data_IF_326547478849
#
_entry.id   IF_326547478849
#
_cell.length_a   1.000
_cell.length_b   1.000
_cell.length_c   1.000
_cell.angle_alpha   90.00
_cell.angle_beta   90.00
_cell.angle_gamma   90.00
#
_symmetry.space_group_name_H-M   'P 1'
#
loop_
_entity.id
_entity.type
_entity.pdbx_description
1 polymer ?
#
# COMPACT_ATOMS: atom_id res chain seq x y z
N UNK A 1 -0.90 2.92 41.58
CA UNK A 1 -0.87 2.92 43.26
C UNK A 1 0.37 2.50 43.63
N UNK A 2 0.81 3.69 44.83
CA UNK A 2 2.58 3.66 45.26
C UNK A 2 3.16 2.01 46.00
N UNK A 3 4.18 1.99 45.38
CA UNK A 3 4.87 1.26 46.24
C UNK A 3 6.40 1.74 46.06
N UNK A 4 6.59 1.98 47.45
CA UNK A 4 7.85 2.45 47.89
C UNK A 4 8.78 1.53 47.65
N UNK A 5 9.71 1.88 46.37
CA UNK A 5 11.04 1.11 46.74
C UNK A 5 11.97 1.07 47.95
N UNK A 6 12.51 -0.21 48.41
CA UNK A 6 13.17 -0.59 49.63
C UNK A 6 14.98 -0.73 48.79
N UNK A 7 15.45 0.00 50.08
CA UNK A 7 16.97 -0.19 48.97
C UNK A 7 17.49 -1.35 49.45
N UNK A 8 18.19 -1.76 48.56
CA UNK A 8 18.25 -2.89 48.30
C UNK A 8 19.86 -2.74 47.67
N UNK A 9 21.18 -3.69 48.05
CA UNK A 9 22.42 -3.28 48.16
C UNK A 9 23.04 -4.24 46.90
N UNK A 10 23.50 -3.56 45.48
CA UNK A 10 24.06 -3.79 44.68
C UNK A 10 24.29 -3.35 43.21
N UNK A 11 24.99 -2.68 42.54
CA UNK A 11 24.92 -1.59 41.56
C UNK A 11 24.34 -2.62 40.08
N UNK A 12 24.64 -3.54 39.92
CA UNK A 12 24.49 -4.53 38.94
C UNK A 12 23.12 -5.19 39.27
N UNK A 13 22.33 -5.40 40.18
CA UNK A 13 21.04 -6.00 40.31
C UNK A 13 20.34 -4.96 39.84
N UNK A 14 20.36 -3.62 40.90
CA UNK A 14 19.70 -2.78 40.42
C UNK A 14 19.37 -2.09 39.06
N UNK A 15 20.33 -2.60 38.21
CA UNK A 15 20.23 -1.78 36.17
C UNK A 15 19.24 -2.76 35.84
N UNK A 16 19.12 -4.31 36.22
CA UNK A 16 18.64 -5.02 35.67
C UNK A 16 16.90 -4.86 36.31
N UNK A 17 16.85 -4.87 37.59
CA UNK A 17 15.58 -4.80 37.96
C UNK A 17 14.89 -3.10 37.13
N UNK A 18 15.54 -2.37 36.49
CA UNK A 18 15.19 -0.73 35.70
C UNK A 18 14.75 -1.84 34.50
N UNK A 19 15.82 -2.56 34.06
CA UNK A 19 15.44 -2.62 32.68
C UNK A 19 14.53 -3.82 32.69
N UNK A 20 14.22 -4.37 33.73
CA UNK A 20 12.74 -5.14 33.44
C UNK A 20 11.54 -4.31 34.08
N UNK A 21 11.37 -3.19 34.72
CA UNK A 21 10.53 -1.95 34.97
C UNK A 21 10.03 -1.52 33.21
N UNK A 22 11.22 -1.25 32.46
CA UNK A 22 11.18 -0.97 31.28
C UNK A 22 10.64 -1.86 30.09
N UNK A 23 10.78 -3.00 30.40
CA UNK A 23 10.57 -4.08 29.13
C UNK A 23 9.05 -4.13 29.42
N UNK A 24 8.43 -4.60 30.35
CA UNK A 24 7.00 -3.94 31.00
C UNK A 24 5.89 -3.17 30.63
N UNK A 25 6.66 -1.82 30.81
CA UNK A 25 6.22 -0.62 30.00
C UNK A 25 6.20 -0.43 28.47
N UNK A 26 7.00 -1.48 28.14
CA UNK A 26 7.19 -1.11 26.18
C UNK A 26 5.86 -2.56 25.51
N UNK A 27 6.01 -3.17 26.71
CA UNK A 27 4.91 -4.40 26.49
C UNK A 27 3.23 -4.05 27.17
N UNK A 28 3.64 -3.09 27.22
CA UNK A 28 2.25 -2.01 27.73
C UNK A 28 2.03 -1.42 26.87
N UNK A 29 3.17 -0.33 26.25
CA UNK A 29 3.18 0.52 25.19
C UNK A 29 2.71 -0.49 23.86
N UNK A 30 3.10 -1.75 23.33
CA UNK A 30 2.94 -2.33 22.63
C UNK A 30 1.21 -3.03 22.32
N UNK A 31 0.86 -3.18 23.81
CA UNK A 31 -0.69 -3.60 23.72
C UNK A 31 -2.04 -2.66 23.46
N UNK A 32 -0.89 -0.93 23.76
CA UNK A 32 -2.00 0.41 23.64
C UNK A 32 -2.01 0.27 21.52
N UNK A 33 -0.89 0.04 21.07
CA UNK A 33 -0.51 0.08 19.59
C UNK A 33 -1.15 -0.77 18.87
N UNK A 34 -1.43 -1.58 19.74
CA UNK A 34 -2.59 -2.99 18.71
C UNK A 34 -3.80 -2.63 18.70
N UNK A 35 -4.38 -2.51 20.11
CA UNK A 35 -5.51 -2.00 20.25
C UNK A 35 -5.69 -0.85 19.23
N UNK A 36 -5.05 -0.05 19.16
CA UNK A 36 -4.95 1.62 18.61
C UNK A 36 -5.06 0.95 16.74
N UNK A 37 -4.01 -0.21 16.53
CA UNK A 37 -4.35 -0.86 14.84
C UNK A 37 -5.69 -1.22 14.97
N UNK A 38 -6.41 -2.35 15.97
CA UNK A 38 -7.68 -2.45 15.73
C UNK A 38 -8.80 -1.87 15.62
N UNK A 39 -8.83 -0.63 16.22
CA UNK A 39 -9.60 0.37 16.30
C UNK A 39 -9.72 1.07 15.08
N UNK A 40 -8.24 1.67 14.73
CA UNK A 40 -8.17 1.97 13.31
C UNK A 40 -8.53 1.46 12.04
N UNK A 41 -8.43 0.40 12.14
CA UNK A 41 -9.01 -0.75 10.88
C UNK A 41 -10.48 -1.12 11.01
N UNK A 42 -11.18 -1.06 11.90
CA UNK A 42 -12.98 -0.62 12.27
C UNK A 42 -13.59 0.60 11.80
N UNK A 43 -12.54 1.32 12.12
CA UNK A 43 -12.76 3.00 11.48
C UNK A 43 -12.86 2.88 9.96
N UNK A 44 -11.51 2.34 9.36
CA UNK A 44 -11.41 2.09 8.09
C UNK A 44 -12.60 1.64 7.04
N UNK A 45 -12.96 0.42 7.91
CA UNK A 45 -13.60 -0.58 7.67
C UNK A 45 -14.95 -0.06 7.01
N UNK A 46 -15.54 0.90 8.28
CA UNK A 46 -16.78 1.88 8.38
C UNK A 46 -16.59 2.58 7.76
N UNK A 47 -15.69 3.31 7.26
CA UNK A 47 -15.47 4.67 6.12
C UNK A 47 -15.64 4.02 4.67
N UNK A 48 -15.46 2.83 4.23
CA UNK A 48 -15.33 2.33 3.20
C UNK A 48 -17.06 1.56 2.49
N UNK A 49 -17.75 1.35 4.12
CA UNK A 49 -18.95 0.69 4.18
C UNK A 49 -19.83 2.22 3.77
N UNK A 50 -19.01 3.49 4.34
CA UNK A 50 -19.89 4.63 4.23
C UNK A 50 -20.22 5.28 2.50
N UNK A 51 -18.64 4.42 2.18
CA UNK A 51 -18.38 5.12 0.46
C UNK A 51 -19.50 4.45 -0.17
N UNK A 52 -19.26 3.16 0.28
CA UNK A 52 -20.58 2.48 -0.80
C UNK A 52 -21.54 3.07 -0.90
N UNK A 53 -22.35 3.77 0.37
CA UNK A 53 -23.20 3.84 -0.20
C UNK A 53 -23.47 5.26 -1.06
N UNK A 54 -22.19 6.29 -0.99
CA UNK A 54 -22.26 7.45 -1.34
C UNK A 54 -22.23 6.77 -2.99
N UNK A 55 -21.31 5.85 -3.54
CA UNK A 55 -21.00 5.65 -4.55
C UNK A 55 -22.54 4.94 -4.96
N UNK A 56 -22.94 4.15 -4.20
CA UNK A 56 -24.69 4.06 -5.32
C UNK A 56 -25.40 5.42 -4.97
N UNK A 57 -25.85 6.42 -4.12
CA UNK A 57 -25.90 7.45 -4.17
C UNK A 57 -25.78 7.99 -5.49
N UNK A 58 -24.64 8.14 -5.87
CA UNK A 58 -24.05 9.06 -6.86
C UNK A 58 -25.08 8.68 -8.49
N UNK A 59 -25.60 7.34 -8.29
CA UNK A 59 -26.20 7.52 -9.44
C UNK A 59 -27.39 7.71 -10.17
N UNK A 60 -27.89 8.82 -11.19
CA UNK A 60 -28.40 9.32 -11.03
C UNK A 60 -30.40 8.56 -11.71
N UNK A 61 -30.34 7.49 -11.67
CA UNK A 61 -31.42 6.39 -11.83
C UNK A 61 -32.07 5.51 -10.73
N UNK A 62 -31.48 6.33 -9.54
CA UNK A 62 -32.31 5.96 -8.34
C UNK A 62 -33.69 6.88 -7.93
N UNK A 63 -34.59 5.83 -7.31
CA UNK A 63 -36.14 6.61 -7.19
C UNK A 63 -35.82 7.28 -5.96
N UNK A 64 -36.54 8.15 -5.63
CA UNK A 64 -36.53 9.11 -4.25
C UNK A 64 -36.18 8.25 -3.08
N UNK A 65 -37.50 7.32 -2.81
CA UNK A 65 -37.73 6.36 -1.77
C UNK A 65 -36.08 5.58 -1.35
N UNK A 66 -35.68 5.27 -2.35
CA UNK A 66 -34.34 4.58 -1.94
C UNK A 66 -33.06 5.20 -1.71
N UNK A 67 -33.30 6.60 -1.92
CA UNK A 67 -32.55 7.53 -1.45
C UNK A 67 -32.49 8.28 0.07
N UNK A 68 -33.87 8.06 0.37
CA UNK A 68 -33.78 8.44 1.60
C UNK A 68 -33.38 6.87 3.15
N UNK A 69 -33.78 5.90 2.05
CA UNK A 69 -32.88 4.64 3.05
C UNK A 69 -31.53 4.93 2.44
N UNK A 70 -31.00 5.36 1.91
CA UNK A 70 -29.38 5.76 1.64
C UNK A 70 -29.51 6.65 2.85
N UNK A 71 -29.68 7.58 2.85
CA UNK A 71 -29.31 8.68 3.96
C UNK A 71 -29.76 8.34 5.20
N UNK A 72 -30.82 7.31 5.37
CA UNK A 72 -30.34 6.61 7.07
C UNK A 72 -29.80 5.71 6.97
N UNK A 73 -29.66 4.95 6.57
CA UNK A 73 -27.91 3.79 6.02
C UNK A 73 -26.70 4.65 6.41
N UNK A 74 -26.83 5.68 5.93
CA UNK A 74 -25.60 7.17 5.99
C UNK A 74 -25.36 7.22 7.62
N UNK A 75 -26.40 7.61 8.63
CA UNK A 75 -26.50 8.42 9.63
C UNK A 75 -26.11 7.13 10.65
N UNK A 76 -26.86 6.02 10.35
CA UNK A 76 -26.42 4.92 11.02
C UNK A 76 -24.69 4.51 10.93
N UNK A 77 -24.13 4.69 9.87
CA UNK A 77 -22.83 4.57 9.33
C UNK A 77 -21.84 5.57 10.71
N UNK A 78 -22.28 6.91 10.52
CA UNK A 78 -21.63 7.93 11.56
C UNK A 78 -22.04 7.89 12.64
N UNK A 79 -23.37 7.19 13.40
CA UNK A 79 -22.79 6.77 15.09
C UNK A 79 -21.94 5.45 14.82
N UNK A 80 -21.85 4.50 14.06
CA UNK A 80 -20.73 3.72 14.05
C UNK A 80 -19.71 3.79 14.14
N UNK A 81 -19.36 4.54 13.50
CA UNK A 81 -18.14 5.24 13.43
C UNK A 81 -17.53 5.97 15.09
N UNK A 82 -18.43 6.83 14.83
CA UNK A 82 -18.61 7.45 16.63
C UNK A 82 -18.34 6.36 17.89
N UNK A 83 -18.92 5.40 17.58
CA UNK A 83 -19.32 4.33 18.45
C UNK A 83 -17.86 3.44 18.49
N UNK A 84 -17.27 3.08 17.73
CA UNK A 84 -16.19 2.22 17.74
C UNK A 84 -15.04 2.99 18.06
N UNK A 85 -15.15 4.65 17.59
CA UNK A 85 -13.82 5.94 18.27
C UNK A 85 -13.62 5.19 19.90
N UNK A 86 -15.22 5.79 20.09
CA UNK A 86 -15.48 5.56 21.82
C UNK A 86 -15.25 3.94 22.75
N UNK A 87 -15.35 2.99 21.65
CA UNK A 87 -14.80 1.84 22.43
C UNK A 87 -13.34 1.33 22.42
N UNK A 88 -12.99 1.92 21.44
CA UNK A 88 -10.95 1.82 21.59
C UNK A 88 -10.29 2.26 22.94
N UNK A 89 -10.52 1.44 23.86
CA UNK A 89 -10.37 1.90 25.49
C UNK A 89 -9.09 0.46 25.75
N UNK A 90 -8.11 1.18 26.58
CA UNK A 90 -7.30 -0.22 27.63
C UNK A 90 -7.29 0.63 28.85
N UNK A 91 -7.44 0.48 29.95
CA UNK A 91 -7.86 0.23 31.54
C UNK A 91 -8.28 2.06 31.61
N UNK A 92 -9.15 2.12 31.07
CA UNK A 92 -9.75 3.24 31.12
C UNK A 92 -9.02 4.47 30.43
N UNK A 93 -8.77 4.83 29.43
CA UNK A 93 -7.42 5.72 28.74
C UNK A 93 -8.42 5.14 27.29
N UNK A 94 -8.89 6.05 26.84
CA UNK A 94 -9.33 6.23 25.69
C UNK A 94 -8.32 6.56 24.44
N UNK A 95 -8.33 5.50 23.23
CA UNK A 95 -6.95 5.75 22.47
C UNK A 95 -7.52 6.33 20.92
N UNK A 96 -8.97 6.29 20.61
CA UNK A 96 -9.36 7.32 19.19
C UNK A 96 -10.05 8.18 19.25
N UNK A 97 -11.05 8.64 20.74
CA UNK A 97 -11.81 9.92 20.36
C UNK A 97 -11.20 11.35 21.09
N UNK A 98 -10.17 11.23 21.05
CA UNK A 98 -9.40 12.77 21.24
C UNK A 98 -9.44 12.94 22.89
N UNK A 99 -9.64 11.89 23.56
CA UNK A 99 -9.98 12.17 25.18
C UNK A 99 -8.55 12.14 25.70
N UNK A 100 -7.29 11.77 25.05
CA UNK A 100 -6.25 11.37 25.05
C UNK A 100 -5.73 11.72 24.11
N UNK A 101 -4.19 12.52 24.82
CA UNK A 101 -3.83 12.99 23.47
C UNK A 101 -2.30 12.38 22.94
N UNK A 102 -1.98 11.58 23.93
CA UNK A 102 -0.96 10.61 24.03
C UNK A 102 -0.49 9.94 25.32
N UNK A 103 0.65 8.53 25.23
CA UNK A 103 1.08 8.17 26.09
C UNK A 103 2.35 8.26 26.01
N UNK A 104 2.88 7.85 27.08
CA UNK A 104 4.41 8.34 27.44
C UNK A 104 5.21 6.60 27.90
N UNK A 105 5.76 6.17 27.05
CA UNK A 105 6.34 4.37 27.26
C UNK A 105 7.87 5.12 27.59
N UNK A 106 8.30 4.62 28.17
CA UNK A 106 10.09 4.84 29.37
C UNK A 106 10.23 3.34 28.79
N UNK A 107 11.43 3.69 27.89
CA UNK A 107 12.67 3.04 27.26
C UNK A 107 14.03 2.94 28.07
N UNK A 108 14.27 3.78 28.70
CA UNK A 108 15.62 4.17 29.42
C UNK A 108 15.65 5.53 30.11
N UNK A 109 16.68 5.62 31.07
CA UNK A 109 16.84 6.85 31.58
C UNK A 109 17.28 8.12 31.21
N UNK A 110 17.45 8.28 29.90
CA UNK A 110 17.87 9.17 28.87
C UNK A 110 16.71 10.08 29.20
N UNK A 111 16.56 11.57 29.39
CA UNK A 111 15.39 12.38 29.18
C UNK A 111 15.00 12.80 27.53
N UNK A 112 15.84 12.30 27.12
CA UNK A 112 15.63 12.87 25.39
C UNK A 112 14.89 11.42 24.25
N UNK A 113 15.97 10.55 24.66
CA UNK A 113 16.12 9.41 23.83
C UNK A 113 15.26 8.20 24.79
N UNK A 114 15.17 8.38 26.08
CA UNK A 114 14.72 7.32 26.98
C UNK A 114 13.24 7.18 27.21
N UNK A 115 12.82 8.04 26.06
CA UNK A 115 10.56 8.21 26.43
C UNK A 115 10.24 8.30 24.61
N UNK A 116 9.24 7.65 24.48
CA UNK A 116 8.70 6.89 23.18
C UNK A 116 7.24 8.02 23.52
N UNK A 117 7.16 8.86 22.88
CA UNK A 117 5.83 9.34 23.20
C UNK A 117 4.81 8.95 22.31
N UNK A 118 3.69 8.15 22.13
CA UNK A 118 2.75 7.48 21.42
C UNK A 118 2.02 8.47 21.54
N UNK A 119 1.33 9.09 19.99
CA UNK A 119 0.87 9.90 20.00
C UNK A 119 -1.15 8.94 19.73
N UNK A 120 -2.40 9.23 20.76
CA UNK A 120 -3.17 8.97 20.26
C UNK A 120 -4.28 9.43 19.68
N UNK A 121 -4.84 8.75 18.81
CA UNK A 121 -5.73 9.71 17.59
C UNK A 121 -7.54 10.12 17.86
N UNK A 122 -8.14 10.83 17.14
CA UNK A 122 -9.48 11.46 17.44
C UNK A 122 -9.85 10.93 16.05
N UNK A 123 -10.69 9.74 16.00
CA UNK A 123 -11.11 9.14 14.87
C UNK A 123 -12.85 9.55 15.08
N UNK A 124 -13.61 10.33 15.81
CA UNK A 124 -14.59 10.39 15.96
C UNK A 124 -15.35 11.35 14.53
N UNK A 125 -16.37 10.46 13.75
CA UNK A 125 -16.96 11.44 13.15
C UNK A 125 -17.32 13.12 13.16
N UNK A 126 -17.23 13.75 14.07
CA UNK A 126 -17.58 15.36 14.01
C UNK A 126 -15.49 15.94 13.47
N UNK A 127 -14.48 14.88 13.71
CA UNK A 127 -13.36 15.00 13.64
C UNK A 127 -13.07 14.80 11.97
N UNK A 128 -13.30 14.11 11.62
CA UNK A 128 -13.47 13.31 10.14
C UNK A 128 -14.10 13.89 9.45
N UNK A 129 -15.08 14.61 10.11
CA UNK A 129 -16.05 15.07 8.76
C UNK A 129 -17.13 15.11 8.35
N UNK A 130 -17.68 13.34 8.92
CA UNK A 130 -18.84 12.20 8.31
C UNK A 130 -19.43 12.64 9.63
N UNK A 131 -20.18 13.00 10.50
CA UNK A 131 -21.02 12.95 11.17
C UNK A 131 -22.25 13.63 10.43
N UNK A 132 -23.24 13.24 10.87
CA UNK A 132 -24.94 13.29 10.79
C UNK A 132 -25.14 14.94 10.31
N UNK A 133 -25.67 14.80 8.85
CA UNK A 133 -25.78 15.98 8.46
C UNK A 133 -24.47 16.20 7.29
N UNK A 134 -23.18 16.18 7.65
CA UNK A 134 -22.34 16.14 6.61
C UNK A 134 -22.40 15.23 5.32
N UNK A 135 -22.52 14.37 5.48
CA UNK A 135 -22.56 13.56 4.38
C UNK A 135 -24.70 13.46 3.16
N UNK A 136 -24.50 14.18 2.22
CA UNK A 136 -25.63 14.12 1.69
C UNK A 136 -25.89 13.27 0.60
N UNK A 137 -26.54 12.22 1.20
CA UNK A 137 -27.49 11.49 -0.20
C UNK A 137 -28.20 11.54 -1.10
N UNK A 138 -29.23 12.67 -0.83
CA UNK A 138 -30.47 13.08 -0.69
C UNK A 138 -30.35 13.12 -2.21
N UNK A 139 -29.46 13.56 -3.20
CA UNK A 139 -29.37 13.66 -4.27
C UNK A 139 -27.75 13.11 -5.30
N UNK A 140 -27.73 13.58 -6.27
CA UNK A 140 -26.85 12.63 -7.03
C UNK A 140 -25.52 13.67 -6.98
N UNK A 141 -25.52 14.80 -6.95
CA UNK A 141 -24.39 15.90 -6.45
C UNK A 141 -23.84 16.17 -5.64
N UNK A 142 -24.65 15.64 -4.59
CA UNK A 142 -24.81 16.03 -2.81
C UNK A 142 -23.68 14.53 -2.61
N UNK A 143 -24.13 13.19 -3.37
CA UNK A 143 -23.77 12.33 -3.23
C UNK A 143 -22.25 12.06 -3.30
N UNK A 144 -22.06 12.66 -5.03
CA UNK A 144 -20.54 13.03 -5.58
C UNK A 144 -19.98 14.06 -4.60
N UNK A 145 -20.17 14.98 -4.11
CA UNK A 145 -19.61 16.26 -3.13
C UNK A 145 -19.11 15.28 -1.99
N UNK A 146 -20.21 14.19 -1.65
CA UNK A 146 -19.80 13.91 -0.40
C UNK A 146 -18.59 12.38 -0.21
N UNK A 147 -18.54 11.90 -1.61
CA UNK A 147 -17.48 11.19 -1.33
C UNK A 147 -16.06 11.96 -1.33
N UNK A 148 -15.51 12.88 -2.01
CA UNK A 148 -14.32 13.72 -1.84
C UNK A 148 -14.53 13.85 -0.05
N UNK A 149 -15.36 13.73 0.68
CA UNK A 149 -15.10 13.99 2.06
C UNK A 149 -14.87 13.06 3.05
N UNK A 150 -15.66 11.70 2.10
CA UNK A 150 -15.06 10.35 2.92
C UNK A 150 -13.58 9.27 2.53
N UNK A 151 -13.44 10.07 1.09
CA UNK A 151 -11.95 9.80 0.44
C UNK A 151 -10.83 10.59 1.53
N UNK A 152 -11.16 12.22 1.81
CA UNK A 152 -10.22 12.20 2.85
C UNK A 152 -10.26 12.37 4.00
N UNK A 153 -11.51 11.43 4.66
CA UNK A 153 -11.49 10.79 5.52
C UNK A 153 -10.74 9.72 5.84
N UNK A 154 -11.18 9.08 5.10
CA UNK A 154 -10.45 7.66 4.79
C UNK A 154 -8.17 7.89 4.57
N UNK A 155 -8.40 8.53 4.22
CA UNK A 155 -6.53 9.49 4.12
C UNK A 155 -5.86 9.28 5.28
N UNK A 156 -6.88 10.32 5.79
CA UNK A 156 -6.51 11.18 7.10
C UNK A 156 -5.91 9.50 8.15
N UNK A 157 -7.47 8.83 8.09
CA UNK A 157 -7.45 7.58 9.13
C UNK A 157 -6.12 6.57 8.75
N UNK A 158 -6.32 6.19 7.36
CA UNK A 158 -4.92 5.38 6.58
C UNK A 158 -3.27 6.11 6.97
N UNK A 159 -2.88 7.34 7.12
CA UNK A 159 -1.71 8.49 7.56
C UNK A 159 -1.54 8.10 9.30
N UNK A 160 -2.47 8.30 10.14
CA UNK A 160 -2.65 7.97 11.15
C UNK A 160 -2.29 6.38 12.00
N UNK A 161 -2.80 5.05 11.00
CA UNK A 161 -2.54 3.85 10.80
C UNK A 161 -1.56 3.57 10.77
N UNK A 162 -0.80 4.71 9.40
CA UNK A 162 0.90 4.55 8.87
C UNK A 162 1.59 4.72 10.22
N UNK A 163 1.39 5.62 10.85
CA UNK A 163 2.18 6.15 12.14
C UNK A 163 2.33 5.00 13.23
N UNK A 164 0.75 4.52 13.47
CA UNK A 164 0.39 3.83 14.98
C UNK A 164 1.49 2.27 14.16
N UNK A 165 1.53 1.86 12.98
CA UNK A 165 2.78 0.77 12.31
C UNK A 165 3.75 1.09 12.70
N UNK A 166 4.49 2.58 12.53
CA UNK A 166 6.03 2.69 12.75
C UNK A 166 6.04 2.82 13.91
N UNK A 167 4.81 2.93 14.52
CA UNK A 167 5.00 3.30 16.28
C UNK A 167 5.79 1.61 17.22
N UNK A 168 4.68 0.71 16.32
CA UNK A 168 5.10 -0.92 16.95
C UNK A 168 6.15 -1.40 16.39
N UNK A 169 7.07 -1.18 15.12
CA UNK A 169 8.31 -1.45 14.84
C UNK A 169 9.34 -1.12 15.67
N UNK A 170 9.45 0.55 16.01
CA UNK A 170 10.16 0.99 17.01
C UNK A 170 10.03 0.18 18.64
N UNK A 171 8.90 -0.05 18.92
CA UNK A 171 8.76 -0.59 20.13
C UNK A 171 8.97 -1.99 20.04
N UNK A 172 9.11 -2.75 18.96
CA UNK A 172 9.22 -4.07 18.86
C UNK A 172 10.82 -4.57 19.21
N UNK A 173 11.71 -3.22 18.62
CA UNK A 173 13.00 -3.25 18.62
C UNK A 173 13.37 -2.89 19.62
N UNK A 174 12.61 -2.13 20.73
CA UNK A 174 12.93 -1.80 21.84
C UNK A 174 12.83 -3.12 22.67
N UNK A 175 12.06 -3.44 22.81
CA UNK A 175 11.61 -4.82 23.24
C UNK A 175 12.40 -6.17 23.47
N UNK A 176 12.93 -6.12 22.07
CA UNK A 176 14.21 -7.06 21.40
C UNK A 176 15.41 -7.22 22.24
N UNK A 177 15.67 -5.58 22.28
CA UNK A 177 17.33 -5.07 22.92
C UNK A 177 16.97 -4.97 24.40
N UNK A 178 15.99 -4.53 25.04
CA UNK A 178 15.80 -4.90 26.48
C UNK A 178 15.90 -6.41 26.93
N UNK A 179 15.15 -7.21 26.17
CA UNK A 179 15.31 -8.55 26.65
C UNK A 179 16.47 -9.57 26.42
N UNK A 180 17.17 -8.95 25.02
CA UNK A 180 18.74 -9.23 25.18
C UNK A 180 19.53 -8.59 26.34
N UNK A 181 19.45 -7.46 26.51
CA UNK A 181 19.82 -7.01 27.85
C UNK A 181 19.96 -7.79 29.03
N UNK A 182 18.53 -8.13 28.82
CA UNK A 182 18.19 -9.05 30.15
C UNK A 182 18.71 -9.90 30.52
N UNK A 183 18.92 -10.84 29.47
CA UNK A 183 19.43 -12.16 29.22
C UNK A 183 20.68 -12.05 29.99
N UNK A 184 21.63 -11.06 29.32
CA UNK A 184 22.95 -10.81 29.63
C UNK A 184 23.33 -10.49 30.98
N UNK A 185 21.89 -9.66 31.68
CA UNK A 185 22.15 -9.59 33.26
C UNK A 185 22.04 -10.67 33.64
N UNK A 186 21.50 -11.69 33.41
CA UNK A 186 21.53 -13.11 34.09
C UNK A 186 22.69 -13.71 34.23
N UNK A 187 24.16 -13.20 33.38
CA UNK A 187 25.03 -14.03 32.90
C UNK A 187 26.42 -12.92 33.89
N UNK A 188 25.81 -11.86 34.35
CA UNK A 188 26.82 -10.99 35.31
C UNK A 188 26.55 -11.76 36.80
N UNK A 189 25.81 -12.86 37.23
CA UNK A 189 25.68 -13.42 38.35
C UNK A 189 26.65 -14.75 38.51
N UNK A 190 27.33 -15.54 37.66
CA UNK A 190 28.27 -15.69 37.95
C UNK A 190 29.91 -15.49 37.42
N UNK A 191 30.57 -15.53 38.48
CA UNK A 191 31.95 -14.52 38.31
C UNK A 191 33.61 -15.89 37.91
N UNK A 192 32.81 -16.51 37.00
CA UNK A 192 33.26 -17.80 36.47
C UNK A 192 33.25 -17.29 34.64
N UNK A 193 32.78 -16.48 34.04
CA UNK A 193 33.03 -17.00 32.90
C UNK A 193 34.44 -15.89 31.81
N UNK A 194 34.93 -16.79 30.88
CA UNK A 194 35.54 -16.34 30.28
C UNK A 194 35.30 -15.31 29.64
N UNK A 195 36.17 -14.50 28.99
CA UNK A 195 36.33 -12.81 28.37
C UNK A 195 34.92 -13.09 26.98
N UNK A 196 34.34 -12.17 26.84
CA UNK A 196 33.27 -12.04 25.69
C UNK A 196 33.77 -12.18 24.22
N UNK A 197 33.80 -13.01 23.69
CA UNK A 197 34.09 -13.04 22.20
C UNK A 197 33.18 -12.25 22.02
N UNK A 198 33.16 -11.11 20.73
CA UNK A 198 33.08 -10.45 20.07
C UNK A 198 32.38 -10.98 18.94
N UNK A 199 31.28 -11.35 19.13
CA UNK A 199 30.05 -11.61 18.13
C UNK A 199 30.33 -10.43 16.73
N UNK A 200 30.65 -11.53 15.61
CA UNK A 200 30.34 -10.99 14.21
C UNK A 200 29.30 -9.80 13.86
N UNK A 201 29.43 -8.63 13.59
CA UNK A 201 28.52 -7.18 13.36
C UNK A 201 27.47 -8.40 12.62
N UNK A 202 26.44 -7.95 13.31
CA UNK A 202 25.04 -7.85 13.33
C UNK A 202 24.18 -7.92 11.88
N UNK A 203 24.33 -9.05 11.06
CA UNK A 203 24.30 -8.38 9.09
C UNK A 203 22.38 -8.43 9.44
N UNK A 204 21.73 -8.69 10.19
CA UNK A 204 20.81 -8.87 10.35
C UNK A 204 19.93 -7.34 9.49
N UNK A 205 19.70 -6.46 10.01
CA UNK A 205 20.03 -4.93 9.53
C UNK A 205 19.95 -4.53 7.85
N UNK A 206 21.26 -5.28 7.37
CA UNK A 206 21.46 -5.46 6.06
C UNK A 206 20.21 -6.26 5.02
N UNK A 207 20.63 -7.49 5.73
CA UNK A 207 19.74 -8.25 5.05
C UNK A 207 18.46 -7.76 4.70
N UNK A 208 17.76 -6.95 5.70
CA UNK A 208 16.18 -6.58 6.00
C UNK A 208 16.09 -5.93 4.52
N UNK A 209 17.01 -4.32 4.49
CA UNK A 209 16.97 -3.82 3.93
C UNK A 209 17.55 -4.04 2.60
N UNK A 210 17.92 -5.66 2.21
CA UNK A 210 18.15 -5.91 1.30
C UNK A 210 17.50 -6.44 0.39
N UNK A 211 16.13 -7.43 1.54
CA UNK A 211 14.97 -8.06 1.25
C UNK A 211 14.21 -6.83 0.65
N UNK A 212 14.13 -5.60 1.55
CA UNK A 212 12.50 -4.96 1.52
C UNK A 212 12.89 -4.31 -0.14
N UNK A 213 13.89 -3.44 -0.65
CA UNK A 213 14.28 -2.93 -1.84
C UNK A 213 14.07 -4.44 -2.91
N UNK A 214 13.77 -5.53 -2.65
CA UNK A 214 13.43 -6.86 -3.57
C UNK A 214 12.16 -6.84 -4.19
N UNK A 215 11.12 -6.87 -2.20
CA UNK A 215 9.84 -7.17 -2.26
C UNK A 215 9.34 -5.74 -3.11
N UNK A 216 10.17 -4.17 -3.06
CA UNK A 216 9.60 -3.44 -3.70
C UNK A 216 9.86 -3.59 -5.44
N UNK A 217 10.61 -4.34 -5.43
CA UNK A 217 11.11 -4.77 -7.17
C UNK A 217 9.61 -5.49 -7.51
N UNK A 218 9.91 -6.48 -6.65
CA UNK A 218 8.81 -7.62 -6.89
C UNK A 218 7.09 -6.82 -7.14
N UNK A 219 6.90 -5.66 -6.24
CA UNK A 219 5.81 -5.05 -6.16
C UNK A 219 5.24 -4.63 -7.52
N UNK A 220 6.68 -3.52 -7.64
CA UNK A 220 6.59 -2.91 -8.98
C UNK A 220 6.03 -3.71 -10.46
N UNK A 221 6.57 -4.83 -10.76
CA UNK A 221 6.91 -6.17 -11.56
C UNK A 221 5.53 -6.31 -11.86
N UNK A 222 5.01 -6.61 -10.25
CA UNK A 222 3.48 -7.38 -10.36
C UNK A 222 2.50 -6.30 -10.83
N UNK A 223 2.62 -5.02 -11.01
CA UNK A 223 1.68 -3.61 -11.13
C UNK A 223 2.05 -3.86 -12.84
N UNK A 224 3.03 -4.13 -13.48
CA UNK A 224 2.89 -3.89 -14.52
C UNK A 224 2.63 -4.89 -15.30
N UNK A 225 2.55 -6.17 -14.93
CA UNK A 225 2.08 -7.55 -15.17
C UNK A 225 0.36 -7.41 -15.05
N UNK A 226 -0.10 -7.38 -14.45
CA UNK A 226 -1.40 -6.71 -14.26
C UNK A 226 -1.92 -5.52 -15.79
N UNK A 227 -1.54 -4.59 -15.30
CA UNK A 227 -1.60 -3.42 -16.68
C UNK A 227 -1.10 -4.05 -17.56
N UNK A 228 -0.61 -4.76 -18.05
CA UNK A 228 -0.17 -5.53 -19.39
C UNK A 228 -1.37 -6.80 -19.51
N UNK A 229 -2.00 -7.67 -18.78
CA UNK A 229 -2.91 -8.21 -18.81
C UNK A 229 -4.35 -7.42 -19.43
N UNK A 230 -4.31 -6.49 -18.42
CA UNK A 230 -5.59 -5.82 -19.18
C UNK A 230 -5.90 -4.57 -20.38
N UNK A 231 -4.37 -4.57 -20.69
CA UNK A 231 -3.80 -3.82 -22.30
C UNK A 231 -3.85 -5.09 -22.99
N UNK A 232 -3.50 -6.43 -22.78
CA UNK A 232 -3.56 -7.50 -23.69
C UNK A 232 -5.43 -7.67 -24.38
N UNK A 233 -6.25 -7.37 -23.48
CA UNK A 233 -7.30 -7.44 -23.48
C UNK A 233 -8.19 -6.39 -24.11
N UNK A 234 -7.98 -4.78 -23.78
CA UNK A 234 -8.11 -3.98 -24.64
C UNK A 234 -7.43 -4.24 -26.10
N UNK A 235 -6.41 -4.97 -26.51
CA UNK A 235 -5.83 -4.65 -27.79
C UNK A 235 -6.60 -6.21 -28.57
N UNK A 236 -6.70 -7.14 -27.60
CA UNK A 236 -7.92 -8.23 -28.04
C UNK A 236 -8.98 -8.21 -28.72
N UNK A 237 -9.58 -6.85 -28.08
CA UNK A 237 -10.75 -6.31 -28.60
C UNK A 237 -10.74 -5.14 -29.79
N UNK A 238 -9.56 -4.35 -29.93
CA UNK A 238 -9.29 -3.80 -31.15
C UNK A 238 -8.99 -4.61 -32.46
N UNK A 239 -8.28 -6.17 -32.08
CA UNK A 239 -7.94 -6.46 -33.09
C UNK A 239 -9.34 -7.61 -33.77
N UNK A 240 -10.17 -7.84 -32.45
CA UNK A 240 -11.68 -8.34 -33.10
C UNK A 240 -12.40 -6.88 -33.95
N UNK A 241 -12.35 -5.92 -33.27
CA UNK A 241 -13.05 -4.54 -34.82
C UNK A 241 -12.27 -4.40 -35.63
N UNK A 242 -10.80 -4.69 -35.97
CA UNK A 242 -10.20 -4.71 -36.95
C UNK A 242 -10.68 -5.72 -37.62
N UNK A 243 -10.55 -6.75 -37.54
CA UNK A 243 -10.76 -8.43 -38.18
C UNK A 243 -12.16 -8.08 -39.12
N UNK A 244 -13.50 -7.77 -37.94
CA UNK A 244 -14.60 -7.57 -38.89
C UNK A 244 -14.03 -6.49 -40.24
N UNK A 245 -13.07 -5.47 -40.08
CA UNK A 245 -13.31 -4.67 -40.96
C UNK A 245 -12.09 -5.28 -42.55
N UNK A 246 -12.09 -6.70 -42.25
CA UNK A 246 -11.27 -7.22 -43.36
C UNK A 246 -12.29 -7.77 -44.33
N UNK A 247 -13.62 -8.11 -43.78
CA UNK A 247 -14.65 -8.66 -44.72
C UNK A 247 -14.61 -7.77 -45.84
N UNK A 248 -15.03 -8.53 -47.13
CA UNK A 248 -14.72 -7.36 -48.77
C UNK A 248 -16.29 -7.30 -48.59
N UNK A 249 -17.25 -8.19 -48.21
CA UNK A 249 -18.83 -8.07 -48.53
C UNK A 249 -19.38 -7.12 -47.22
N UNK A 250 -18.74 -6.22 -46.26
CA UNK A 250 -18.83 -5.31 -45.44
C UNK A 250 -18.87 -3.74 -46.32
N UNK A 251 -20.06 -2.99 -45.96
CA UNK A 251 -20.41 -1.83 -46.49
C UNK A 251 -19.42 -0.84 -45.90
N UNK A 252 -19.39 0.06 -46.83
CA UNK A 252 -18.05 1.15 -46.44
C UNK A 252 -18.52 2.10 -45.41
N UNK A 253 -19.97 1.81 -45.08
CA UNK A 253 -20.69 2.89 -43.82
C UNK A 253 -20.55 1.62 -42.79
N UNK A 254 -20.69 0.60 -42.61
CA UNK A 254 -20.47 -0.12 -41.74
C UNK A 254 -19.00 -0.52 -40.93
N UNK A 255 -17.77 -0.13 -42.04
CA UNK A 255 -16.70 -0.22 -41.59
C UNK A 255 -16.21 0.92 -40.87
N UNK A 256 -17.01 2.24 -41.36
CA UNK A 256 -16.93 3.81 -41.20
C UNK A 256 -17.15 3.61 -39.12
N UNK A 257 -18.25 2.82 -38.91
CA UNK A 257 -18.68 2.40 -37.85
C UNK A 257 -17.83 1.53 -36.81
N UNK A 258 -17.02 0.49 -37.36
CA UNK A 258 -15.89 0.17 -37.16
C UNK A 258 -14.73 1.20 -36.25
N UNK A 259 -14.51 2.02 -37.53
CA UNK A 259 -13.44 2.88 -36.92
C UNK A 259 -13.75 3.72 -36.15
N UNK A 260 -15.15 4.12 -35.99
CA UNK A 260 -15.51 4.94 -34.52
C UNK A 260 -15.30 3.93 -33.16
N UNK A 261 -15.50 2.62 -33.50
CA UNK A 261 -15.81 1.93 -32.47
C UNK A 261 -14.03 1.81 -32.11
N UNK A 262 -12.92 1.69 -32.81
CA UNK A 262 -11.86 1.43 -33.07
C UNK A 262 -10.87 3.11 -31.84
N UNK A 263 -11.49 4.22 -31.88
CA UNK A 263 -11.02 5.56 -31.90
C UNK A 263 -11.82 5.71 -30.23
N UNK A 264 -12.69 4.67 -30.07
CA UNK A 264 -13.52 4.52 -28.70
C UNK A 264 -12.47 3.91 -27.67
N UNK A 265 -12.12 2.55 -27.74
CA UNK A 265 -11.24 1.77 -27.64
C UNK A 265 -9.95 1.98 -27.61
N UNK A 266 -8.90 2.53 -28.73
CA UNK A 266 -7.58 3.13 -28.62
C UNK A 266 -7.44 4.20 -27.40
N UNK A 267 -7.98 4.99 -27.18
CA UNK A 267 -7.34 6.23 -25.83
C UNK A 267 -7.56 5.27 -24.91
N UNK A 268 -8.40 4.06 -24.31
CA UNK A 268 -8.59 3.20 -23.24
C UNK A 268 -6.52 2.24 -23.03
N UNK A 269 -6.11 2.07 -24.12
CA UNK A 269 -4.92 1.30 -23.79
C UNK A 269 -4.13 2.61 -23.22
N UNK A 270 -3.91 3.98 -23.66
CA UNK A 270 -2.62 4.96 -23.21
C UNK A 270 -3.27 5.54 -21.63
N UNK A 271 -5.04 5.42 -21.24
CA UNK A 271 -5.21 5.32 -19.87
C UNK A 271 -4.42 4.62 -19.17
N UNK A 272 -4.61 2.84 -19.48
CA UNK A 272 -4.01 2.01 -18.39
C UNK A 272 -2.59 1.94 -18.63
N UNK A 273 -2.04 2.52 -19.44
CA UNK A 273 0.02 2.69 -19.14
C UNK A 273 -0.13 3.98 -18.64
N UNK A 274 -0.79 4.91 -18.73
CA UNK A 274 -0.75 6.07 -18.05
C UNK A 274 -0.95 5.96 -16.27
N UNK A 275 -1.98 4.71 -15.67
CA UNK A 275 -2.40 4.24 -14.64
C UNK A 275 -1.16 3.75 -13.99
N UNK A 276 -0.36 3.00 -14.29
CA UNK A 276 0.80 1.60 -14.19
C UNK A 276 1.91 2.86 -13.68
N UNK A 277 1.85 2.88 -12.74
CA UNK A 277 2.52 3.51 -11.32
C UNK A 277 3.07 2.91 -10.28
N UNK A 278 4.58 3.22 -9.01
CA UNK A 278 4.70 2.86 -7.96
C UNK A 278 5.60 3.67 -7.62
N UNK A 279 5.34 4.00 -6.15
CA UNK A 279 6.47 5.11 -5.38
C UNK A 279 6.16 6.62 -6.19
N UNK A 280 5.36 6.75 -7.44
CA UNK A 280 5.23 8.01 -8.03
C UNK A 280 6.16 7.96 -9.11
N UNK A 281 6.32 6.68 -9.83
CA UNK A 281 7.24 6.54 -10.83
C UNK A 281 6.32 5.52 -11.86
N UNK A 282 6.22 6.17 -13.23
CA UNK A 282 5.38 5.93 -14.40
C UNK A 282 6.17 4.97 -14.87
N UNK A 283 5.58 3.00 -14.72
CA UNK A 283 6.66 1.88 -15.63
C UNK A 283 6.10 1.64 -16.58
N UNK A 284 5.12 2.01 -17.19
CA UNK A 284 4.13 1.49 -18.40
C UNK A 284 4.27 2.09 -19.20
N UNK A 285 4.75 3.56 -19.47
CA UNK A 285 4.03 4.84 -20.55
C UNK A 285 5.21 5.66 -21.06
N UNK A 286 6.79 4.65 -21.06
CA UNK A 286 8.21 5.22 -21.67
C UNK A 286 8.65 6.40 -20.81
N UNK A 287 7.66 7.14 -19.66
CA UNK A 287 8.53 8.57 -19.11
C UNK A 287 9.63 7.95 -18.31
N UNK A 288 9.67 6.76 -17.81
CA UNK A 288 10.74 6.63 -17.15
C UNK A 288 11.83 4.52 -18.01
N UNK A 289 12.48 4.91 -18.95
CA UNK A 289 12.88 3.88 -19.36
C UNK A 289 13.75 2.38 -18.31
N UNK A 290 14.06 2.92 -17.59
CA UNK A 290 14.83 1.71 -16.66
C UNK A 290 14.63 2.53 -15.31
N UNK A 291 14.50 1.37 -14.37
CA UNK A 291 15.01 1.28 -13.04
C UNK A 291 15.82 0.37 -12.26
N UNK A 292 17.11 1.16 -11.13
CA UNK A 292 18.11 0.18 -11.01
C UNK A 292 17.85 -0.33 -9.60
N UNK A 293 17.64 -1.60 -9.09
CA UNK A 293 17.34 -2.27 -8.14
C UNK A 293 18.72 -3.00 -7.77
N UNK A 294 18.57 -2.17 -6.25
CA UNK A 294 19.94 -2.16 -5.60
C UNK A 294 19.81 -3.26 -4.59
N UNK A 295 20.64 -4.37 -4.66
CA UNK A 295 20.36 -5.65 -3.63
C UNK A 295 20.94 -5.75 -3.05
N UNK A 296 22.71 -5.58 -3.32
CA UNK A 296 24.16 -6.00 -2.74
C UNK A 296 24.37 -4.97 -1.73
N UNK A 297 25.36 -5.63 -1.11
CA UNK A 297 26.07 -4.68 0.24
C UNK A 297 26.94 -3.77 -0.71
N UNK A 298 27.66 -3.44 -1.24
CA UNK A 298 28.42 -3.39 -1.88
C UNK A 298 27.88 -2.08 -3.19
N UNK A 299 28.85 -1.77 -4.53
CA UNK A 299 28.03 -0.83 -4.87
C UNK A 299 28.50 -0.98 -7.08
N UNK A 300 28.69 -2.52 -7.33
CA UNK A 300 29.12 -2.62 -8.35
C UNK A 300 27.99 -3.27 -9.47
N UNK A 301 28.12 -2.77 -10.63
CA UNK A 301 26.55 -2.76 -11.63
C UNK A 301 27.18 -4.41 -12.22
N UNK A 302 26.09 -4.69 -12.26
CA UNK A 302 25.20 -6.23 -12.39
C UNK A 302 25.96 -6.76 -11.82
N UNK A 303 26.55 -6.55 -10.27
CA UNK A 303 26.64 -7.71 -8.99
C UNK A 303 26.09 -7.36 -7.90
N UNK A 304 25.79 -5.84 -7.87
CA UNK A 304 25.33 -5.36 -6.46
C UNK A 304 23.92 -4.50 -7.17
N UNK A 305 23.80 -4.88 -8.04
CA UNK A 305 23.06 -3.70 -8.72
C UNK A 305 22.08 -4.36 -9.92
N UNK A 306 20.53 -4.50 -10.18
CA UNK A 306 19.75 -4.83 -11.69
C UNK A 306 19.32 -3.86 -12.27
N UNK A 307 19.38 -3.54 -12.96
CA UNK A 307 18.38 -2.54 -14.03
C UNK A 307 17.68 -3.48 -14.80
N UNK A 308 16.40 -2.96 -14.27
CA UNK A 308 14.93 -3.35 -14.79
C UNK A 308 14.79 -1.53 -15.77
N UNK A 309 14.79 -2.91 -17.05
CA UNK A 309 13.80 -1.88 -17.87
C UNK A 309 12.33 -2.01 -18.28
N UNK A 310 11.72 -0.59 -18.29
CA UNK A 310 10.82 -0.36 -18.32
C UNK A 310 9.87 -0.48 -19.60
N UNK A 311 8.58 -1.11 -19.68
CA UNK A 311 8.18 -1.28 -21.58
C UNK A 311 7.14 0.07 -21.44
N UNK A 312 7.28 0.54 -22.68
CA UNK A 312 6.66 1.41 -23.10
C UNK A 312 5.47 0.60 -23.93
N UNK A 313 4.00 1.17 -23.11
CA UNK A 313 2.98 0.26 -23.87
C UNK A 313 1.93 1.33 -24.25
N UNK A 314 2.41 2.16 -24.25
CA UNK A 314 1.53 3.67 -24.80
C UNK A 314 0.97 3.05 -25.98
N UNK A 315 -0.22 3.05 -26.78
CA UNK A 315 -0.68 3.16 -28.70
C UNK A 315 0.49 3.44 -29.71
N UNK A 316 1.12 4.93 -29.21
CA UNK A 316 2.38 5.28 -30.12
C UNK A 316 3.41 4.31 -29.87
N UNK A 317 3.72 4.00 -28.95
CA UNK A 317 4.62 2.64 -28.99
C UNK A 317 4.67 1.54 -29.59
N UNK A 318 3.38 1.11 -29.06
CA UNK A 318 3.42 -0.39 -29.81
C UNK A 318 2.61 -0.29 -31.22
N UNK A 319 2.66 1.24 -32.01
CA UNK A 319 2.09 1.50 -33.64
C UNK A 319 0.82 1.21 -33.75
N UNK A 320 -0.21 1.29 -33.06
CA UNK A 320 -2.00 1.27 -32.97
C UNK A 320 -2.70 2.69 -32.88
N UNK A 321 -2.05 3.81 -32.74
CA UNK A 321 -2.11 4.97 -32.08
C UNK A 321 -3.52 5.33 -33.89
N UNK A 322 -4.42 6.08 -33.37
CA UNK A 322 -5.96 6.58 -34.54
C UNK A 322 -4.98 7.19 -35.88
N UNK A 323 -3.41 7.32 -35.72
CA UNK A 323 -3.30 8.30 -37.06
C UNK A 323 -2.46 7.14 -37.91
N UNK A 324 -2.03 5.84 -37.29
CA UNK A 324 -1.19 5.08 -38.11
C UNK A 324 -2.42 3.80 -39.15
N UNK A 325 -3.50 3.49 -38.35
CA UNK A 325 -4.46 2.81 -38.52
C UNK A 325 -5.55 2.78 -39.66
N UNK A 326 -5.86 2.57 -40.52
CA UNK A 326 -7.13 3.01 -41.68
C UNK A 326 -8.20 1.73 -41.63
N UNK A 327 -8.99 1.95 -41.23
CA UNK A 327 -10.58 1.04 -41.97
C UNK A 327 -11.25 1.54 -42.43
N UNK A 328 -10.85 2.23 -43.32
CA UNK A 328 -12.15 3.10 -44.26
C UNK A 328 -12.03 2.00 -45.99
N UNK A 329 -10.99 1.30 -45.97
CA UNK A 329 -11.04 0.11 -47.09
C UNK A 329 -10.14 -1.16 -46.06
N UNK A 330 -10.67 -2.09 -46.97
CA UNK A 330 -9.94 -3.55 -46.58
C UNK A 330 -8.55 -4.00 -46.74
N UNK A 331 -8.34 -3.45 -47.41
CA UNK A 331 -6.95 -3.04 -47.30
C UNK A 331 -6.23 -2.35 -46.06
N UNK A 332 -6.52 -1.29 -45.78
CA UNK A 332 -6.04 -0.61 -44.75
C UNK A 332 -6.71 -1.57 -43.40
N UNK A 333 -8.05 -1.98 -43.41
CA UNK A 333 -7.64 -3.19 -42.43
C UNK A 333 -7.53 -4.31 -41.83
N UNK A 334 -6.60 -4.93 -42.90
CA UNK A 334 -5.35 -6.11 -43.06
C UNK A 334 -4.17 -5.14 -42.69
N UNK A 335 -4.16 -3.94 -43.02
CA UNK A 335 -2.43 -3.84 -42.57
C UNK A 335 -2.55 -3.27 -40.94
N UNK A 336 -4.03 -3.07 -40.51
CA UNK A 336 -4.32 -2.30 -38.97
C UNK A 336 -4.13 -3.97 -38.27
N UNK A 337 -4.57 -5.03 -38.84
CA UNK A 337 -4.85 -6.19 -38.12
C UNK A 337 -3.48 -6.53 -38.18
N UNK A 338 -2.71 -6.74 -38.75
CA UNK A 338 -1.11 -6.95 -38.97
C UNK A 338 -0.30 -6.23 -37.83
N UNK A 339 -0.79 -5.01 -38.19
CA UNK A 339 0.17 -3.88 -36.36
C UNK A 339 -0.37 -4.03 -35.18
N UNK A 340 -1.36 -4.46 -34.80
CA UNK A 340 -2.50 -5.11 -33.76
C UNK A 340 -1.49 -6.48 -33.90
N UNK A 341 -1.70 -7.40 -34.08
CA UNK A 341 -0.54 -8.84 -34.13
C UNK A 341 1.01 -8.35 -33.85
N UNK A 342 1.16 -7.40 -34.45
CA UNK A 342 2.82 -7.10 -34.03
C UNK A 342 2.83 -6.01 -32.61
N UNK A 343 1.53 -5.33 -31.86
CA UNK A 343 1.85 -5.09 -30.74
C UNK A 343 1.07 -6.20 -30.00
N UNK A 344 0.63 -6.93 -29.93
CA UNK A 344 0.66 -8.35 -29.14
C UNK A 344 1.83 -9.42 -28.94
N UNK A 345 2.43 -9.48 -30.31
CA UNK A 345 3.34 -9.72 -29.66
C UNK A 345 4.64 -9.32 -29.12
N UNK A 346 5.21 -7.81 -29.42
CA UNK A 346 5.27 -7.01 -28.17
C UNK A 346 4.87 -7.26 -26.96
N UNK A 347 3.21 -7.59 -26.76
CA UNK A 347 2.98 -7.74 -25.25
C UNK A 347 3.77 -8.76 -24.72
N UNK A 348 3.43 -9.59 -25.26
CA UNK A 348 3.66 -11.36 -24.98
C UNK A 348 5.20 -11.33 -25.04
N UNK A 349 6.51 -10.48 -25.90
CA UNK A 349 7.74 -10.58 -25.24
C UNK A 349 7.85 -10.25 -23.79
N UNK A 350 7.43 -8.43 -23.80
CA UNK A 350 7.27 -8.10 -22.44
C UNK A 350 6.85 -8.90 -21.44
N UNK A 351 5.86 -9.67 -21.23
CA UNK A 351 5.18 -10.51 -20.14
C UNK A 351 6.35 -11.66 -19.85
N UNK A 352 7.00 -12.06 -20.86
CA UNK A 352 8.07 -13.43 -21.02
C UNK A 352 9.18 -12.75 -20.23
N UNK A 353 9.60 -11.26 -20.18
CA UNK A 353 10.94 -10.95 -19.64
C UNK A 353 10.48 -10.77 -18.08
N UNK A 354 9.57 -10.10 -18.01
CA UNK A 354 8.86 -9.86 -16.30
C UNK A 354 8.89 -11.35 -15.84
N UNK A 355 8.38 -11.88 -16.39
CA UNK A 355 8.07 -13.75 -15.45
C UNK A 355 9.56 -13.98 -15.60
N UNK A 356 10.27 -13.71 -16.30
CA UNK A 356 11.87 -14.49 -16.21
C UNK A 356 12.72 -13.28 -15.14
N UNK A 357 12.64 -12.09 -15.15
CA UNK A 357 12.90 -11.21 -13.77
C UNK A 357 12.54 -11.58 -12.73
N UNK A 358 11.45 -11.94 -12.05
CA UNK A 358 10.65 -12.57 -11.38
C UNK A 358 11.20 -13.45 -10.56
N UNK A 359 11.08 -14.49 -11.47
CA UNK A 359 12.27 -15.86 -11.36
C UNK A 359 13.28 -15.44 -10.73
N UNK A 360 14.07 -14.52 -11.32
CA UNK A 360 15.65 -14.40 -11.08
C UNK A 360 15.35 -13.26 -9.74
N UNK A 361 15.03 -12.63 -9.39
CA UNK A 361 14.38 -11.87 -8.27
C UNK A 361 13.94 -12.95 -6.30
N UNK A 362 13.36 -13.53 -7.38
CA UNK A 362 12.91 -15.06 -5.79
C UNK A 362 14.22 -15.91 -6.29
N UNK A 363 14.80 -16.37 -6.48
CA UNK A 363 16.11 -17.17 -6.66
C UNK A 363 16.93 -16.14 -5.84
N UNK A 364 17.30 -14.81 -5.76
CA UNK A 364 17.95 -13.71 -4.96
C UNK A 364 17.73 -13.70 -3.69
N UNK A 365 16.57 -13.32 -3.20
CA UNK A 365 15.25 -13.47 -1.95
C UNK A 365 16.16 -14.49 -1.40
N UNK A 366 15.80 -16.08 -2.15
CA UNK A 366 16.71 -17.06 -1.22
C UNK A 366 17.73 -17.49 -0.81
N UNK A 367 18.69 -16.82 -1.87
CA UNK A 367 20.13 -16.79 -1.97
C UNK A 367 20.60 -15.75 0.01
N UNK A 368 19.92 -14.74 -0.31
CA UNK A 368 19.93 -13.78 0.90
C UNK A 368 19.46 -14.48 2.23
N UNK A 369 18.34 -15.02 2.24
CA UNK A 369 17.79 -15.65 3.04
C UNK A 369 18.53 -16.86 4.04
N UNK A 370 19.02 -17.55 2.48
CA UNK A 370 20.18 -18.57 3.12
C UNK A 370 21.57 -18.21 3.60
N UNK A 371 21.78 -16.91 3.44
CA UNK A 371 23.34 -16.08 3.50
C UNK A 371 24.30 -16.31 3.23
N UNK A 372 23.83 -15.97 1.86
CA UNK A 372 24.83 -16.26 0.88
C UNK A 372 25.66 -14.98 0.81
#
# INVERSE_FOLDING_TARGET
MGATPQLFTGTGALICEFKQGWLTEVEGGLEVVDALAVAGGRIAQGLLRYEALAIRGSTELLPSGQRVDLTSAAATEATLVDQEANLAEINSIFLANGSTLSIDVYVGTDPIHGLIEIPLMDWTAPVLGVDEGSIDLSDPVGARSSLAVLEAAAASVDEDRGWVAATRDLLEVHHERLSIDLELCGELVDPAAPEPVVPPPDRSVVTESQLDNLDDGRAAIQIVEVTLDAIEEVIGDLRWVVEQGTDPALPASERAVLGDGYQVLEPLVDVLADSCSYGGIDLCNGSTPSVELHWGTGNVDGVDRITVSLPDLSTIALGIDAGSVDLTTVAGSEAALAQIDAALAVLWGEASELFLLEQGLDALQGAIEDGL
#
